data_IF_623984656362
#
_entry.id   IF_623984656362
#
_cell.length_a   1.000
_cell.length_b   1.000
_cell.length_c   1.000
_cell.angle_alpha   90.00
_cell.angle_beta   90.00
_cell.angle_gamma   90.00
#
_symmetry.space_group_name_H-M   'P 1'
#
loop_
_entity.id
_entity.type
_entity.pdbx_description
1 polymer ?
#
# COMPACT_ATOMS: atom_id res chain seq x y z
N UNK A 1 -12.85 3.54 2.45
CA UNK A 1 -12.20 4.60 2.13
C UNK A 1 -11.45 4.79 3.20
N UNK A 2 -11.73 4.38 4.69
CA UNK A 2 -11.23 5.01 5.88
C UNK A 2 -9.93 4.88 5.86
N UNK A 3 -9.13 3.91 5.28
CA UNK A 3 -8.44 3.11 5.73
C UNK A 3 -7.05 3.78 4.73
N UNK A 4 -7.44 3.86 3.28
CA UNK A 4 -7.03 4.96 1.90
C UNK A 4 -6.41 6.69 3.09
N UNK A 5 -7.63 6.76 3.38
CA UNK A 5 -7.57 8.28 4.39
C UNK A 5 -6.33 8.25 5.29
N UNK A 6 -6.49 6.84 6.21
CA UNK A 6 -5.51 6.83 7.23
C UNK A 6 -3.84 7.05 6.47
N UNK A 7 -4.01 5.96 5.15
CA UNK A 7 -2.80 5.68 4.43
C UNK A 7 -2.34 7.38 4.13
N UNK A 8 -3.37 8.15 3.67
CA UNK A 8 -2.60 9.34 2.78
C UNK A 8 -1.96 10.42 3.95
N UNK A 9 -2.87 10.09 4.99
CA UNK A 9 -2.69 11.20 6.37
C UNK A 9 -1.10 10.34 6.81
N UNK A 10 -0.72 9.42 7.09
CA UNK A 10 0.41 8.42 7.17
C UNK A 10 1.52 9.32 6.33
N UNK A 11 1.53 9.03 4.97
CA UNK A 11 2.16 9.38 3.82
C UNK A 11 2.55 11.10 4.02
N UNK A 12 1.45 12.02 4.15
CA UNK A 12 1.58 12.82 4.13
C UNK A 12 2.77 13.86 5.48
N UNK A 13 3.15 12.90 6.30
CA UNK A 13 3.75 13.12 7.74
C UNK A 13 5.14 12.54 7.70
N UNK A 14 5.33 11.47 6.56
CA UNK A 14 6.67 11.12 6.35
C UNK A 14 7.10 11.48 5.01
N UNK A 15 6.96 12.10 4.43
CA UNK A 15 7.56 12.37 3.10
C UNK A 15 8.49 13.30 3.19
N UNK A 16 9.02 13.67 4.09
CA UNK A 16 10.50 13.92 4.35
C UNK A 16 11.63 12.87 4.46
N UNK A 17 11.14 11.98 4.44
CA UNK A 17 11.92 10.74 4.81
C UNK A 17 11.18 9.44 3.45
N UNK A 18 10.35 9.38 3.01
CA UNK A 18 10.31 8.20 2.49
C UNK A 18 9.29 8.46 1.39
N UNK A 19 9.35 8.41 0.27
CA UNK A 19 8.08 7.90 -0.73
C UNK A 19 6.86 7.28 -0.53
N UNK A 20 6.11 7.18 -0.90
CA UNK A 20 4.55 6.74 -0.99
C UNK A 20 3.73 6.60 -2.33
N UNK A 21 3.35 4.90 -2.61
CA UNK A 21 3.00 4.44 -3.64
C UNK A 21 1.27 3.93 -2.83
N UNK A 22 0.84 3.39 -3.71
CA UNK A 22 -0.48 2.67 -3.69
C UNK A 22 -0.28 1.92 -5.09
N UNK A 23 -0.49 0.83 -5.51
CA UNK A 23 -0.78 -0.08 -6.35
C UNK A 23 -2.07 -0.92 -6.65
N UNK A 24 -3.06 -0.35 -7.57
CA UNK A 24 -4.32 -0.91 -7.52
C UNK A 24 -4.16 -2.05 -8.05
N UNK A 25 -4.58 -3.58 -7.63
CA UNK A 25 -4.50 -4.79 -8.04
C UNK A 25 -6.27 -5.24 -8.14
N UNK A 26 -6.25 -6.53 -8.52
CA UNK A 26 -7.55 -7.27 -9.11
C UNK A 26 -8.32 -6.62 -7.69
N UNK A 27 -9.89 -6.98 -8.27
CA UNK A 27 -10.65 -6.56 -7.30
C UNK A 27 -10.93 -7.79 -5.99
N UNK A 28 -10.87 -7.64 -5.24
CA UNK A 28 -11.19 -8.89 -4.16
C UNK A 28 -12.21 -9.40 -3.97
N UNK A 29 -13.27 -8.59 -4.09
CA UNK A 29 -14.92 -9.12 -4.10
C UNK A 29 -15.63 -8.15 -5.56
N UNK A 30 -14.90 -9.23 -6.80
CA UNK A 30 -15.89 -8.40 -7.98
C UNK A 30 -17.05 -9.02 -8.13
N UNK A 31 -17.85 -8.17 -8.25
CA UNK A 31 -20.00 -8.09 -8.55
C UNK A 31 -20.33 -9.05 -9.69
N UNK A 32 -19.60 -9.93 -10.21
CA UNK A 32 -19.90 -11.20 -11.69
C UNK A 32 -19.17 -12.03 -10.82
N UNK A 33 -18.58 -12.04 -9.67
CA UNK A 33 -18.49 -13.12 -8.57
C UNK A 33 -18.91 -13.42 -7.52
N UNK A 34 -18.36 -14.02 -6.15
CA UNK A 34 -18.34 -14.33 -4.91
C UNK A 34 -18.84 -12.94 -4.38
N UNK A 35 -20.54 -13.10 -4.39
CA UNK A 35 -20.89 -11.45 -4.28
C UNK A 35 -20.53 -11.45 -2.19
N UNK A 36 -19.73 -10.67 -2.03
CA UNK A 36 -19.95 -10.25 -0.70
C UNK A 36 -21.31 -9.00 -0.69
N UNK A 37 -21.88 -9.28 0.20
CA UNK A 37 -23.06 -7.75 0.61
C UNK A 37 -22.79 -6.74 0.66
N UNK A 38 -21.17 -6.34 1.39
CA UNK A 38 -20.85 -5.37 1.96
C UNK A 38 -19.79 -4.57 1.19
N UNK A 39 -19.82 -5.23 0.04
CA UNK A 39 -18.98 -4.32 -1.26
C UNK A 39 -19.25 -3.22 -1.21
N UNK A 40 -18.91 -1.70 -0.67
CA UNK A 40 -19.12 -0.60 -0.97
C UNK A 40 -19.05 -0.07 -2.75
N UNK A 41 -18.81 -0.36 -3.22
CA UNK A 41 -18.09 -0.59 -4.77
C UNK A 41 -18.95 -1.77 -5.49
N UNK A 42 -19.73 -1.54 -7.07
CA UNK A 42 -19.94 -2.67 -7.48
C UNK A 42 -18.98 -2.43 -8.84
N UNK A 43 -18.03 -3.51 -8.81
CA UNK A 43 -16.76 -3.45 -9.82
C UNK A 43 -16.79 -4.69 -10.40
N UNK A 44 -17.24 -5.31 -11.47
CA UNK A 44 -16.97 -6.73 -12.07
C UNK A 44 -15.63 -6.75 -12.35
N UNK A 45 -15.26 -8.19 -12.06
CA UNK A 45 -13.62 -8.84 -12.30
C UNK A 45 -13.29 -7.94 -13.77
N UNK A 46 -12.15 -7.27 -13.65
CA UNK A 46 -11.45 -6.72 -14.77
C UNK A 46 -10.97 -7.65 -16.36
N UNK A 47 -11.53 -7.14 -17.14
CA UNK A 47 -11.40 -8.19 -18.51
C UNK A 47 -10.30 -7.26 -19.17
N UNK A 48 -9.51 -6.18 -18.68
CA UNK A 48 -8.91 -5.71 -19.34
C UNK A 48 -8.75 -4.37 -18.88
N UNK A 49 -6.89 -3.85 -19.05
CA UNK A 49 -5.97 -2.67 -18.52
C UNK A 49 -7.15 -1.36 -18.17
N UNK A 50 -7.70 -1.24 -18.81
CA UNK A 50 -8.82 -0.15 -19.35
C UNK A 50 -10.15 0.06 -17.97
N UNK A 51 -10.96 -1.36 -17.84
CA UNK A 51 -11.20 -1.99 -16.61
C UNK A 51 -10.43 -1.72 -15.12
N UNK A 52 -9.75 -1.80 -15.46
CA UNK A 52 -8.79 -1.76 -13.97
C UNK A 52 -8.19 -0.01 -13.74
N UNK A 53 -7.58 0.68 -14.69
CA UNK A 53 -7.67 1.71 -14.53
C UNK A 53 -8.93 2.66 -13.95
N UNK A 54 -10.35 2.65 -14.84
CA UNK A 54 -11.16 3.04 -14.15
C UNK A 54 -11.97 2.95 -12.54
N UNK A 55 -11.47 1.70 -12.48
CA UNK A 55 -11.68 1.20 -10.63
C UNK A 55 -10.51 1.71 -10.40
N UNK A 56 -9.75 1.97 -10.76
CA UNK A 56 -8.15 2.88 -9.83
C UNK A 56 -8.74 4.15 -9.67
N UNK A 57 -9.27 4.99 -10.45
CA UNK A 57 -9.54 6.22 -10.22
C UNK A 57 -10.64 6.31 -9.23
N UNK A 58 -11.30 5.40 -8.88
CA UNK A 58 -12.27 5.43 -7.45
C UNK A 58 -11.51 5.56 -6.43
N UNK A 59 -10.47 4.40 -6.27
CA UNK A 59 -9.67 4.29 -5.48
C UNK A 59 -8.67 6.02 -5.07
N UNK A 60 -8.12 6.71 -6.42
CA UNK A 60 -7.53 7.79 -6.22
C UNK A 60 -8.96 9.11 -5.42
N UNK A 61 -9.91 8.82 -5.24
CA UNK A 61 -10.99 9.62 -4.64
C UNK A 61 -10.76 9.49 -3.34
N UNK A 62 -10.31 8.76 -2.73
CA UNK A 62 -9.91 8.27 -1.50
C UNK A 62 -8.32 9.03 -0.88
N UNK A 63 -7.16 8.85 -2.04
CA UNK A 63 -6.25 9.38 -1.40
C UNK A 63 -5.60 10.55 -2.85
N UNK A 64 -5.87 11.29 -2.83
CA UNK A 64 -5.66 12.53 -4.15
C UNK A 64 -4.64 12.56 -4.12
N UNK A 65 -3.54 13.12 -3.57
CA UNK A 65 -2.39 13.38 -3.27
C UNK A 65 -1.19 12.03 -3.15
N UNK A 66 -1.73 10.91 -2.93
CA UNK A 66 -0.87 9.74 -2.82
C UNK A 66 -0.81 8.92 -4.34
N UNK A 67 0.87 9.48 -5.55
CA UNK A 67 0.99 9.13 -6.22
C UNK A 67 -0.07 6.75 -6.24
N UNK A 68 -0.30 7.13 -7.45
CA UNK A 68 -1.15 5.18 -8.00
C UNK A 68 -0.61 4.93 -9.06
N UNK A 69 -0.14 3.18 -8.94
CA UNK A 69 0.00 2.51 -10.37
C UNK A 69 -1.05 2.08 -10.04
N UNK A 70 -0.88 1.05 -11.03
CA UNK A 70 -2.10 0.28 -11.58
C UNK A 70 -1.41 -1.13 -11.80
N UNK A 71 -1.45 -2.52 -11.14
CA UNK A 71 -0.78 -3.66 -11.44
C UNK A 71 -0.98 -4.22 -13.05
N UNK A 72 -0.43 -4.78 -13.30
CA UNK A 72 -0.51 -5.61 -14.86
C UNK A 72 -1.69 -6.40 -14.61
N UNK A 73 -2.45 -7.27 -15.87
CA UNK A 73 -3.42 -7.11 -15.93
C UNK A 73 -3.41 -9.40 -15.99
N UNK A 74 -1.95 -9.21 -16.02
CA UNK A 74 -0.99 -10.70 -15.51
C UNK A 74 -0.36 -10.71 -13.72
N UNK A 75 -0.88 -9.58 -13.19
CA UNK A 75 -1.05 -9.60 -11.51
C UNK A 75 0.26 -9.78 -10.96
N UNK A 76 1.28 -9.16 -11.86
CA UNK A 76 2.74 -9.48 -11.87
C UNK A 76 3.33 -9.08 -10.25
N UNK A 77 2.64 -7.74 -9.98
CA UNK A 77 3.11 -7.28 -8.60
C UNK A 77 2.63 -7.85 -7.53
N UNK A 78 0.85 -8.33 -7.62
CA UNK A 78 0.25 -8.65 -6.45
C UNK A 78 0.91 -10.37 -6.33
N UNK A 79 1.71 -10.94 -7.52
CA UNK A 79 2.19 -12.42 -7.29
C UNK A 79 4.04 -12.24 -6.91
N UNK A 80 4.55 -11.30 -7.19
CA UNK A 80 5.72 -10.65 -7.16
C UNK A 80 5.88 -10.63 -5.07
N UNK A 81 4.90 -9.71 -4.75
CA UNK A 81 4.82 -9.30 -3.55
C UNK A 81 4.02 -10.03 -2.63
N UNK A 82 3.02 -10.94 -3.26
CA UNK A 82 2.04 -12.32 -2.36
C UNK A 82 0.89 -10.70 -1.67
N UNK A 83 0.84 -10.08 -2.95
CA UNK A 83 -0.06 -8.80 -1.85
C UNK A 83 -1.88 -9.02 -2.24
N UNK A 84 -2.00 -10.04 -3.12
CA UNK A 84 -3.34 -10.31 -3.10
C UNK A 84 -4.54 -9.98 -1.63
N UNK A 85 -5.71 -9.48 -2.45
CA UNK A 85 -6.64 -8.59 -1.29
C UNK A 85 -6.03 -7.39 -0.72
N UNK A 86 -5.23 -7.06 -0.05
CA UNK A 86 -4.22 -5.79 0.30
C UNK A 86 -3.16 -6.26 1.36
N UNK A 87 -2.25 -5.21 0.82
CA UNK A 87 -0.98 -5.49 1.58
C UNK A 87 0.11 -4.45 1.94
N UNK A 88 1.01 -4.23 2.74
CA UNK A 88 1.33 -3.35 3.18
C UNK A 88 3.19 -3.64 3.20
N UNK A 89 4.02 -2.77 2.10
CA UNK A 89 5.43 -2.95 2.10
C UNK A 89 6.35 -2.12 2.14
N UNK A 90 7.56 -1.68 3.18
CA UNK A 90 8.24 -0.96 3.02
C UNK A 90 9.45 -1.44 2.39
N UNK A 91 10.16 -0.95 1.42
CA UNK A 91 11.10 -0.94 0.52
C UNK A 91 12.27 -0.06 0.67
N UNK A 92 13.63 -0.71 0.93
CA UNK A 92 14.82 0.10 0.77
C UNK A 92 16.04 -0.43 0.13
N UNK A 93 16.59 0.15 -0.45
CA UNK A 93 17.60 -0.44 -1.20
C UNK A 93 17.47 -2.20 -1.71
N UNK A 94 16.47 -1.74 -2.66
CA UNK A 94 16.33 -3.33 -2.89
C UNK A 94 15.90 -4.42 -2.10
N UNK A 95 15.20 -3.88 -0.74
CA UNK A 95 15.04 -5.26 0.36
C UNK A 95 14.03 -4.46 0.69
N UNK A 96 13.11 -5.78 1.33
CA UNK A 96 12.30 -5.66 2.14
C UNK A 96 12.63 -5.52 3.17
N UNK A 97 11.93 -4.17 3.68
CA UNK A 97 12.51 -4.26 5.50
C UNK A 97 11.27 -4.28 6.64
N UNK A 98 10.08 -4.45 5.86
CA UNK A 98 8.70 -4.59 6.40
C UNK A 98 7.88 -5.02 5.61
N UNK A 99 7.17 -6.57 5.87
CA UNK A 99 6.22 -7.06 5.40
C UNK A 99 4.52 -7.19 5.95
N UNK A 100 3.88 -6.72 5.62
CA UNK A 100 2.72 -6.34 6.29
C UNK A 100 1.67 -8.07 6.26
N UNK A 101 0.84 -8.20 7.21
CA UNK A 101 0.11 -9.36 7.20
C UNK A 101 -0.36 -9.80 6.31
N UNK A 102 -1.07 -10.70 5.93
CA UNK A 102 -2.32 -11.26 4.62
C UNK A 102 -3.37 -10.41 5.14
N UNK A 103 -3.86 -10.22 3.95
CA UNK A 103 -5.61 -9.66 4.20
C UNK A 103 -6.37 -8.67 4.98
N UNK A 104 -7.37 -8.54 5.37
CA UNK A 104 -7.80 -6.96 5.82
C UNK A 104 -6.99 -7.27 7.03
N UNK A 105 -7.08 -7.78 7.83
CA UNK A 105 -6.72 -8.37 9.22
C UNK A 105 -5.33 -7.62 9.07
N UNK A 106 -4.44 -7.92 8.47
CA UNK A 106 -2.73 -7.88 8.66
C UNK A 106 -2.95 -6.33 7.64
N UNK A 107 -3.53 -5.68 7.37
CA UNK A 107 -3.52 -4.15 7.26
C UNK A 107 -3.45 -3.33 8.28
N UNK A 108 -2.41 -3.32 9.00
CA UNK A 108 -2.23 -2.41 10.05
C UNK A 108 -0.96 -0.80 9.82
N UNK A 109 -1.97 -0.14 9.54
CA UNK A 109 -1.44 1.04 9.57
C UNK A 109 -0.67 1.65 10.75
N UNK A 110 -0.89 1.20 11.79
CA UNK A 110 -0.33 1.41 12.95
C UNK A 110 1.49 0.75 12.97
N UNK A 111 1.08 -0.88 12.27
CA UNK A 111 2.70 -0.97 12.18
C UNK A 111 3.71 -0.20 11.25
N UNK A 112 2.93 -0.36 10.45
CA UNK A 112 3.74 0.74 9.60
C UNK A 112 3.88 2.17 9.39
N UNK A 113 3.16 2.85 10.83
CA UNK A 113 3.23 3.99 11.68
C UNK A 113 4.93 3.82 12.20
N UNK A 114 4.94 3.00 13.13
CA UNK A 114 5.72 1.98 14.51
C UNK A 114 7.08 2.25 13.51
N UNK A 115 7.37 1.71 12.24
CA UNK A 115 8.52 1.59 11.76
C UNK A 115 8.68 2.29 11.03
N UNK A 116 8.18 3.42 10.51
CA UNK A 116 8.83 4.89 10.16
C UNK A 116 9.09 5.88 11.59
N UNK A 117 8.61 5.82 11.95
CA UNK A 117 8.47 6.44 13.25
C UNK A 117 10.12 5.80 13.94
N UNK A 118 10.58 4.72 13.96
CA UNK A 118 11.17 4.25 14.30
C UNK A 118 12.63 4.34 12.70
N UNK A 119 12.24 4.43 12.17
CA UNK A 119 13.66 5.03 11.14
C UNK A 119 14.00 6.58 11.18
N UNK A 120 12.46 7.30 10.95
CA UNK A 120 12.85 8.73 11.31
C UNK A 120 13.68 8.68 12.21
N UNK A 121 13.42 8.28 13.40
CA UNK A 121 14.63 8.46 15.07
C UNK A 121 16.04 8.06 14.48
N UNK A 122 16.14 7.15 13.55
CA UNK A 122 17.96 6.33 13.39
C UNK A 122 18.05 7.36 12.71
N UNK A 123 17.33 8.23 11.34
CA UNK A 123 17.98 8.47 10.78
C UNK A 123 18.33 10.65 11.02
N UNK A 124 17.55 11.01 12.41
CA UNK A 124 18.09 12.02 13.52
C UNK A 124 19.26 11.70 14.60
N UNK A 125 19.71 10.02 14.47
CA UNK A 125 20.60 9.66 15.64
C UNK A 125 21.90 9.12 14.92
N UNK A 126 22.64 9.69 14.00
CA UNK A 126 23.86 9.29 13.15
C UNK A 126 24.76 8.96 14.65
N UNK A 127 25.03 7.36 14.60
CA UNK A 127 25.83 6.74 15.09
C UNK A 127 27.34 7.19 15.70
N UNK A 128 27.34 7.90 16.76
CA UNK A 128 28.28 8.54 17.27
C UNK A 128 29.71 7.22 17.09
N UNK A 129 30.22 7.32 15.98
CA UNK A 129 31.40 6.30 16.08
C UNK A 129 32.46 6.79 17.18
N UNK A 130 32.35 6.00 18.12
CA UNK A 130 33.45 5.88 19.01
C UNK A 130 34.70 5.23 18.50
N UNK A 131 35.46 6.07 18.00
CA UNK A 131 36.48 5.32 17.30
C UNK A 131 37.62 5.68 18.78
N UNK A 132 38.01 4.38 19.20
CA UNK A 132 38.98 3.88 20.31
C UNK A 132 40.37 3.81 19.74
N UNK A 133 41.19 4.99 19.58
CA UNK A 133 42.56 4.72 19.65
C UNK A 133 42.95 3.94 20.78
#
# INVERSE_FOLDING_TARGET
MARLRSFQRLAAHFVDIADFLLVYIEEAHPSDGWVSSDAAYNIPKHQCLQDRLRAAQLMKEGAPDCPLAVDTMDNASSAAYGAYFERLYVIQEEKVMYQGGRGPEGYKISELRTWLDQYKTRLQSPSTVVIQV
#
